data_IF_377591595839
#
_entry.id   IF_377591595839
#
_cell.length_a   1.000
_cell.length_b   1.000
_cell.length_c   1.000
_cell.angle_alpha   90.00
_cell.angle_beta   90.00
_cell.angle_gamma   90.00
#
_symmetry.space_group_name_H-M   'P 1'
#
loop_
_entity.id
_entity.type
_entity.pdbx_description
1 polymer ?
#
# COMPACT_ATOMS: atom_id res chain seq x y z
N UNK A 1 -12.12 -47.13 10.26
CA UNK A 1 -13.00 -46.30 9.69
C UNK A 1 -12.90 -45.44 10.85
N UNK A 2 -12.80 -45.55 12.06
CA UNK A 2 -13.33 -44.48 12.83
C UNK A 2 -12.41 -43.26 13.07
N UNK A 3 -11.05 -43.69 12.36
CA UNK A 3 -10.04 -42.04 11.98
C UNK A 3 -10.62 -41.12 10.62
N UNK A 4 -11.19 -41.41 9.97
CA UNK A 4 -12.20 -40.62 9.17
C UNK A 4 -12.88 -39.73 9.30
N UNK A 5 -14.00 -40.12 10.16
CA UNK A 5 -15.36 -39.71 10.79
C UNK A 5 -14.47 -38.98 11.64
N UNK A 6 -13.59 -39.25 12.81
CA UNK A 6 -12.90 -38.13 13.07
C UNK A 6 -11.92 -36.85 12.72
N UNK A 7 -11.70 -37.18 11.67
CA UNK A 7 -11.07 -35.75 10.56
C UNK A 7 -12.28 -35.19 10.18
N UNK A 8 -13.28 -35.50 9.36
CA UNK A 8 -14.38 -35.17 9.44
C UNK A 8 -15.17 -34.31 10.23
N UNK A 9 -15.51 -35.15 11.16
CA UNK A 9 -16.00 -34.41 12.74
C UNK A 9 -14.94 -32.75 12.73
N UNK A 10 -13.75 -33.09 12.97
CA UNK A 10 -13.07 -32.00 13.19
C UNK A 10 -12.95 -30.90 12.19
N UNK A 11 -12.84 -31.46 10.88
CA UNK A 11 -12.99 -30.74 9.80
C UNK A 11 -14.49 -29.92 9.93
N UNK A 12 -15.31 -30.17 10.25
CA UNK A 12 -16.91 -29.44 10.01
C UNK A 12 -17.02 -28.94 11.40
N UNK A 13 -16.25 -29.46 12.42
CA UNK A 13 -16.18 -28.40 13.28
C UNK A 13 -15.12 -26.88 13.61
N UNK A 14 -14.33 -27.07 12.44
CA UNK A 14 -13.41 -26.14 12.06
C UNK A 14 -14.62 -25.11 11.04
N UNK A 15 -15.21 -25.90 9.74
CA UNK A 15 -16.15 -24.84 9.38
C UNK A 15 -16.82 -24.81 10.24
N UNK A 16 -17.33 -24.79 11.16
CA UNK A 16 -18.76 -24.19 11.75
C UNK A 16 -18.16 -22.74 12.69
N UNK A 17 -16.45 -22.94 13.16
CA UNK A 17 -15.84 -21.75 13.96
C UNK A 17 -15.54 -20.66 13.28
N UNK A 18 -15.42 -20.99 11.81
CA UNK A 18 -14.79 -20.12 10.83
C UNK A 18 -16.18 -19.85 10.42
N UNK A 19 -17.10 -20.57 10.42
CA UNK A 19 -18.89 -19.70 9.94
C UNK A 19 -19.23 -19.11 10.98
N UNK A 20 -19.02 -19.08 12.12
CA UNK A 20 -19.32 -18.20 13.14
C UNK A 20 -18.41 -17.17 13.48
N UNK A 21 -17.28 -17.08 13.43
CA UNK A 21 -16.11 -16.30 13.23
C UNK A 21 -16.32 -15.39 12.42
N UNK A 22 -16.99 -15.63 11.05
CA UNK A 22 -17.45 -15.51 9.72
C UNK A 22 -19.15 -13.96 10.01
N UNK A 23 -19.98 -14.23 11.09
CA UNK A 23 -21.13 -14.27 10.67
C UNK A 23 -21.43 -12.75 11.23
N UNK A 24 -21.95 -11.50 10.55
CA UNK A 24 -22.14 -10.44 11.28
C UNK A 24 -23.41 -10.60 12.11
N UNK A 25 -23.45 -10.20 13.59
CA UNK A 25 -24.53 -9.57 14.06
C UNK A 25 -25.92 -9.55 13.28
N UNK A 26 -26.67 -10.16 13.89
CA UNK A 26 -28.03 -9.81 13.24
C UNK A 26 -28.94 -8.07 13.41
N UNK A 27 -28.62 -7.52 11.93
CA UNK A 27 -29.44 -6.35 12.74
C UNK A 27 -29.85 -5.38 11.46
N UNK A 28 -31.35 -4.82 11.41
CA UNK A 28 -32.07 -4.34 10.45
C UNK A 28 -31.40 -4.18 9.40
N UNK A 29 -32.01 -4.37 8.23
CA UNK A 29 -30.87 -4.31 6.64
C UNK A 29 -30.98 -2.75 5.93
N UNK A 30 -31.92 -1.95 6.54
CA UNK A 30 -31.76 -0.80 6.05
C UNK A 30 -30.45 0.14 6.75
N UNK A 31 -30.26 0.08 7.71
CA UNK A 31 -29.35 0.17 8.65
C UNK A 31 -27.90 -0.17 7.98
N UNK A 32 -28.10 -1.35 7.70
CA UNK A 32 -26.42 -1.89 6.93
C UNK A 32 -26.40 -1.50 5.74
N UNK A 33 -26.65 -0.17 5.30
CA UNK A 33 -26.17 -0.05 3.70
C UNK A 33 -24.89 0.68 4.19
N UNK A 34 -25.64 1.97 4.86
CA UNK A 34 -25.09 3.28 4.91
C UNK A 34 -23.81 3.32 5.85
N UNK A 35 -23.74 2.40 7.06
CA UNK A 35 -22.60 2.33 7.87
C UNK A 35 -21.60 1.30 6.87
N UNK A 36 -21.54 0.91 5.94
CA UNK A 36 -20.63 0.22 4.93
C UNK A 36 -20.17 0.58 3.75
N UNK A 37 -20.13 2.29 4.08
CA UNK A 37 -19.58 3.51 3.47
C UNK A 37 -18.64 4.25 3.91
N UNK A 38 -18.32 4.22 5.11
CA UNK A 38 -17.52 4.68 5.72
C UNK A 38 -16.31 3.83 6.85
N UNK A 39 -15.14 4.04 6.56
CA UNK A 39 -14.00 3.52 7.63
C UNK A 39 -13.17 4.77 8.62
N UNK A 40 -13.04 4.43 9.88
CA UNK A 40 -12.75 5.46 10.55
C UNK A 40 -13.69 6.68 11.02
N UNK A 41 -14.78 6.63 11.00
CA UNK A 41 -16.37 7.71 11.43
C UNK A 41 -16.91 7.09 12.42
N UNK A 42 -17.99 7.64 12.80
CA UNK A 42 -18.98 7.39 13.39
C UNK A 42 -20.01 6.98 13.32
N UNK A 43 -20.58 7.60 11.45
CA UNK A 43 -21.10 7.78 11.13
C UNK A 43 -21.19 8.32 9.58
N UNK A 44 -21.95 7.60 8.58
CA UNK A 44 -21.54 8.11 7.10
C UNK A 44 -21.78 9.87 6.92
N UNK A 45 -22.20 10.33 7.56
CA UNK A 45 -22.59 11.61 7.98
C UNK A 45 -21.43 12.84 8.00
N UNK A 46 -20.79 12.16 8.80
CA UNK A 46 -19.60 12.86 9.49
C UNK A 46 -18.88 12.51 8.12
N UNK A 47 -18.49 11.11 7.69
CA UNK A 47 -17.32 11.11 7.13
C UNK A 47 -17.65 12.26 5.37
N UNK A 48 -19.08 11.95 5.36
CA UNK A 48 -19.09 13.37 4.10
C UNK A 48 -18.81 14.79 4.54
N UNK A 49 -19.31 15.16 5.56
CA UNK A 49 -18.82 16.16 6.03
C UNK A 49 -17.27 16.76 6.16
N UNK A 50 -16.52 15.63 6.52
CA UNK A 50 -14.91 15.82 6.22
C UNK A 50 -14.35 15.45 5.25
N UNK A 51 -14.83 14.86 4.53
CA UNK A 51 -14.59 15.16 2.99
C UNK A 51 -14.38 17.11 2.56
N UNK A 52 -12.74 16.88 1.46
CA UNK A 52 -13.04 18.42 0.86
C UNK A 52 -13.50 18.67 -0.19
N UNK A 53 -13.75 20.17 -0.30
CA UNK A 53 -15.23 20.16 -1.01
C UNK A 53 -15.14 19.89 -2.72
N UNK A 54 -13.74 19.45 -2.88
CA UNK A 54 -13.69 18.85 -4.58
C UNK A 54 -13.98 18.10 -4.65
N UNK A 55 -13.96 16.76 -3.90
CA UNK A 55 -13.94 15.46 -3.70
C UNK A 55 -15.34 14.92 -3.75
N UNK A 56 -15.99 15.99 -2.89
CA UNK A 56 -17.68 16.09 -2.84
C UNK A 56 -17.93 16.44 -3.75
N UNK A 57 -17.21 17.38 -4.75
CA UNK A 57 -18.02 17.62 -5.64
C UNK A 57 -17.64 16.74 -6.77
N UNK A 58 -16.31 15.85 -6.70
CA UNK A 58 -16.61 15.16 -8.21
C UNK A 58 -17.07 13.92 -7.41
N UNK A 59 -17.52 13.27 -6.14
CA UNK A 59 -18.71 12.17 -6.20
C UNK A 59 -19.42 12.71 -6.80
N UNK A 60 -20.36 14.00 -6.38
CA UNK A 60 -21.79 14.81 -6.79
C UNK A 60 -21.83 14.50 -8.33
N UNK A 61 -20.61 14.76 -8.83
CA UNK A 61 -20.45 14.69 -10.62
C UNK A 61 -20.21 13.60 -11.13
N UNK A 62 -19.33 12.88 -10.57
CA UNK A 62 -18.95 11.15 -11.54
C UNK A 62 -20.49 10.50 -11.47
N UNK A 63 -21.69 10.86 -11.03
CA UNK A 63 -23.02 9.87 -10.58
C UNK A 63 -23.75 11.24 -11.34
N UNK A 64 -23.98 11.86 -11.99
CA UNK A 64 -24.34 12.87 -12.69
C UNK A 64 -24.67 12.68 -14.24
N UNK A 65 -23.92 11.98 -14.88
CA UNK A 65 -23.33 11.72 -15.94
C UNK A 65 -24.27 11.31 -16.53
N UNK A 66 -25.41 9.79 -16.19
CA UNK A 66 -25.78 9.14 -16.36
C UNK A 66 -27.37 9.08 -16.56
N UNK A 67 -28.29 10.19 -16.54
CA UNK A 67 -29.78 9.95 -16.88
C UNK A 67 -30.48 10.16 -18.05
N UNK A 68 -29.17 9.88 -19.08
CA UNK A 68 -29.88 10.59 -20.82
C UNK A 68 -28.73 9.73 -21.58
N UNK A 69 -28.86 8.19 -21.86
CA UNK A 69 -29.06 8.11 -22.64
C UNK A 69 -29.42 6.29 -23.10
N UNK A 70 -30.48 5.74 -22.68
CA UNK A 70 -30.62 4.79 -23.28
C UNK A 70 -31.55 5.07 -25.10
N UNK A 71 -31.12 4.74 -25.79
CA UNK A 71 -31.73 4.67 -27.05
C UNK A 71 -30.92 4.11 -28.01
N UNK A 72 -31.03 2.56 -28.35
CA UNK A 72 -30.39 1.75 -28.96
C UNK A 72 -29.81 1.95 -30.72
N UNK A 73 -28.64 2.07 -31.43
CA UNK A 73 -28.67 1.49 -32.46
C UNK A 73 -27.46 1.39 -32.75
N UNK A 74 -27.00 0.01 -33.09
CA UNK A 74 -25.89 -0.84 -34.06
C UNK A 74 -25.47 0.30 -35.06
N UNK A 75 -24.43 0.36 -35.62
CA UNK A 75 -24.51 -0.86 -36.59
C UNK A 75 -22.90 -1.21 -37.05
N UNK A 76 -22.85 -2.27 -37.57
CA UNK A 76 -21.87 -3.27 -38.02
C UNK A 76 -21.55 -3.01 -39.59
N UNK A 77 -20.07 -2.88 -39.86
CA UNK A 77 -19.42 -3.17 -41.15
C UNK A 77 -20.19 -3.02 -42.49
N UNK A 78 -19.68 -2.54 -43.29
CA UNK A 78 -18.46 -2.81 -44.52
C UNK A 78 -18.40 -1.61 -45.80
N UNK A 79 -17.40 -0.97 -46.11
CA UNK A 79 -16.65 -2.02 -46.70
C UNK A 79 -16.39 -0.91 -48.08
N UNK A 80 -15.61 -0.01 -48.35
CA UNK A 80 -14.77 0.41 -49.77
C UNK A 80 -14.37 1.93 -50.36
N UNK A 81 -13.26 1.63 -50.47
CA UNK A 81 -12.42 2.41 -51.68
C UNK A 81 -12.35 3.65 -52.14
N UNK A 82 -12.21 4.58 -52.00
CA UNK A 82 -10.83 5.27 -52.63
C UNK A 82 -11.19 6.51 -53.99
N UNK A 83 -10.49 7.99 -53.57
CA UNK A 83 -9.81 8.12 -54.85
C UNK A 83 -10.90 9.94 -55.01
N UNK A 84 -9.81 10.69 -54.37
CA UNK A 84 -8.84 11.83 -55.41
C UNK A 84 -9.71 12.93 -55.83
N UNK A 85 -9.58 14.30 -55.49
CA UNK A 85 -8.88 15.66 -56.13
C UNK A 85 -10.23 16.70 -56.30
N UNK A 86 -9.76 17.65 -55.83
CA UNK A 86 -9.66 19.16 -56.73
C UNK A 86 -10.76 20.29 -56.36
N UNK A 87 -10.58 21.07 -55.53
CA UNK A 87 -10.36 22.42 -55.64
C UNK A 87 -11.79 23.10 -56.01
N UNK A 88 -12.17 23.95 -56.15
CA UNK A 88 -12.45 25.54 -56.55
C UNK A 88 -13.49 25.63 -55.52
N UNK A 89 -12.68 27.55 -55.36
CA UNK A 89 -13.82 28.45 -54.48
C UNK A 89 -15.25 29.16 -56.00
N UNK A 90 -15.77 29.80 -54.69
CA UNK A 90 -15.92 30.89 -54.22
C UNK A 90 -17.60 31.37 -54.52
N UNK A 91 -18.16 32.38 -54.20
CA UNK A 91 -18.76 33.45 -54.09
C UNK A 91 -20.08 33.69 -53.31
N UNK A 92 -19.96 33.94 -51.57
CA UNK A 92 -21.42 34.86 -50.76
C UNK A 92 -21.58 36.05 -52.40
N UNK A 93 -22.83 36.39 -52.02
CA UNK A 93 -22.94 37.56 -51.56
C UNK A 93 -24.83 37.58 -50.45
N UNK A 94 -24.61 38.30 -49.40
CA UNK A 94 -25.73 38.53 -48.39
C UNK A 94 -26.32 40.02 -49.19
N UNK A 95 -27.48 40.30 -48.89
CA UNK A 95 -27.93 40.59 -47.61
C UNK A 95 -29.62 40.94 -47.46
N UNK A 96 -30.72 40.90 -46.43
CA UNK A 96 -31.52 41.54 -45.78
C UNK A 96 -32.93 41.00 -45.75
N UNK A 97 -33.71 41.03 -44.31
CA UNK A 97 -34.73 41.32 -43.78
C UNK A 97 -34.19 41.10 -42.02
N UNK A 98 -34.48 41.78 -41.63
CA UNK A 98 -35.40 42.10 -39.86
C UNK A 98 -37.05 43.05 -39.59
N UNK A 99 -37.81 42.97 -38.76
CA UNK A 99 -37.62 41.97 -38.15
C UNK A 99 -39.69 41.90 -37.81
N UNK A 100 -39.94 40.94 -36.95
CA UNK A 100 -40.94 41.67 -35.93
C UNK A 100 -41.19 40.39 -34.62
N UNK A 101 -41.33 40.38 -33.70
CA UNK A 101 -41.59 39.81 -32.55
C UNK A 101 -42.86 39.43 -32.10
N UNK A 102 -42.79 38.02 -31.42
CA UNK A 102 -43.85 37.70 -30.73
C UNK A 102 -44.00 36.78 -29.43
N UNK A 103 -44.00 37.02 -28.59
CA UNK A 103 -44.27 36.60 -27.04
C UNK A 103 -45.37 35.83 -27.41
N UNK A 104 -45.35 34.22 -26.87
CA UNK A 104 -46.38 33.97 -25.98
C UNK A 104 -45.56 33.03 -25.01
N UNK A 105 -45.34 33.37 -24.24
CA UNK A 105 -45.25 32.15 -22.74
C UNK A 105 -46.24 31.29 -22.97
N UNK A 106 -45.25 30.30 -23.09
CA UNK A 106 -45.76 28.77 -22.78
C UNK A 106 -44.69 28.24 -21.92
N UNK A 107 -45.07 28.13 -19.74
CA UNK A 107 -44.48 27.31 -19.00
C UNK A 107 -44.38 26.20 -19.54
N UNK A 108 -43.19 25.53 -19.75
CA UNK A 108 -42.80 24.10 -19.58
C UNK A 108 -41.63 23.97 -18.24
N UNK A 109 -41.96 24.06 -17.34
CA UNK A 109 -41.11 23.43 -16.46
C UNK A 109 -40.23 22.72 -16.60
N UNK A 110 -39.08 23.09 -17.19
CA UNK A 110 -38.06 22.07 -17.41
C UNK A 110 -37.37 21.95 -15.80
N UNK A 111 -37.50 20.98 -14.93
CA UNK A 111 -36.93 20.51 -14.46
C UNK A 111 -35.73 20.39 -14.33
N UNK A 112 -35.29 21.83 -14.54
CA UNK A 112 -33.63 22.04 -14.14
C UNK A 112 -33.22 21.55 -12.84
N UNK A 113 -32.51 20.31 -12.66
CA UNK A 113 -32.18 19.56 -11.91
C UNK A 113 -31.13 21.44 -11.06
N UNK A 114 -31.70 21.67 -10.19
CA UNK A 114 -30.77 22.86 -9.38
C UNK A 114 -29.43 22.32 -9.08
N UNK A 115 -28.17 22.98 -9.40
CA UNK A 115 -27.08 22.19 -9.08
C UNK A 115 -27.10 22.79 -7.61
N UNK A 116 -26.47 21.19 -6.53
CA UNK A 116 -26.83 21.73 -5.07
C UNK A 116 -26.15 22.99 -4.40
N UNK A 117 -26.50 23.73 -3.73
CA UNK A 117 -25.52 25.17 -3.87
C UNK A 117 -24.59 25.19 -1.99
N UNK A 118 -25.65 24.28 -1.38
CA UNK A 118 -25.17 24.45 -0.14
C UNK A 118 -24.62 22.76 0.35
N UNK A 119 -23.70 23.00 0.82
CA UNK A 119 -22.93 21.59 1.62
C UNK A 119 -23.74 20.30 2.05
N UNK A 120 -25.26 20.84 2.38
CA UNK A 120 -25.92 20.31 2.81
C UNK A 120 -26.37 19.19 1.92
N UNK A 121 -27.18 19.93 0.73
CA UNK A 121 -27.55 19.64 -0.09
C UNK A 121 -26.76 18.68 -1.26
N UNK A 122 -25.42 19.05 -1.06
CA UNK A 122 -24.41 18.55 -1.58
C UNK A 122 -24.29 16.69 -1.38
N UNK A 123 -24.23 16.76 0.50
CA UNK A 123 -24.30 15.56 0.64
C UNK A 123 -25.18 15.30 0.80
N UNK A 124 -26.50 15.32 0.86
CA UNK A 124 -27.67 14.77 0.51
C UNK A 124 -28.13 13.98 -0.91
N UNK A 125 -27.37 14.46 -1.97
CA UNK A 125 -27.14 14.08 -3.28
C UNK A 125 -26.34 12.96 -3.28
N UNK A 126 -25.03 13.18 -2.56
CA UNK A 126 -24.05 12.17 -2.32
C UNK A 126 -24.46 10.89 -1.91
N UNK A 127 -25.18 10.75 -0.93
CA UNK A 127 -25.97 10.04 0.10
C UNK A 127 -27.04 9.11 -0.86
N UNK A 128 -27.52 9.35 -1.37
CA UNK A 128 -28.58 8.81 -2.74
C UNK A 128 -27.80 8.59 -3.78
N UNK A 129 -26.52 9.09 -4.42
CA UNK A 129 -25.74 8.67 -5.39
C UNK A 129 -25.27 7.43 -4.76
N UNK A 130 -24.60 7.36 -3.21
CA UNK A 130 -23.53 6.26 -3.11
C UNK A 130 -24.54 5.00 -3.10
N UNK A 131 -25.52 4.93 -3.12
CA UNK A 131 -26.50 3.96 -3.04
C UNK A 131 -26.77 3.11 -4.23
N UNK A 132 -27.14 4.54 -5.45
CA UNK A 132 -27.25 4.22 -6.57
C UNK A 132 -25.82 3.61 -7.32
N UNK A 133 -24.63 3.74 -7.16
CA UNK A 133 -22.68 3.39 -7.25
C UNK A 133 -23.11 2.15 -7.64
N UNK A 134 -22.58 1.53 -8.89
CA UNK A 134 -22.32 0.80 -9.47
C UNK A 134 -20.89 -0.05 -9.34
N UNK A 135 -20.06 0.46 -8.55
CA UNK A 135 -18.74 -0.05 -7.96
C UNK A 135 -19.35 0.16 -5.86
N UNK A 136 -18.57 -0.36 -5.61
CA UNK A 136 -18.38 -0.02 -4.35
C UNK A 136 -17.46 0.93 -3.80
N UNK A 137 -18.22 2.03 -3.17
CA UNK A 137 -17.05 3.23 -2.51
C UNK A 137 -16.95 2.85 -0.98
N UNK A 138 -15.82 3.32 -0.58
CA UNK A 138 -15.62 3.83 0.65
C UNK A 138 -15.21 5.30 1.39
N UNK A 139 -15.48 6.00 2.33
CA UNK A 139 -14.76 6.97 2.65
C UNK A 139 -13.91 6.77 3.61
N UNK A 140 -13.07 7.08 3.71
CA UNK A 140 -11.84 6.41 4.28
C UNK A 140 -11.21 7.44 4.88
N UNK A 141 -10.96 7.62 6.71
CA UNK A 141 -9.78 8.45 7.35
C UNK A 141 -8.30 7.84 7.07
N UNK A 142 -7.62 8.57 6.69
CA UNK A 142 -5.97 8.22 6.79
C UNK A 142 -5.44 8.97 7.90
N UNK A 143 -4.83 8.62 8.98
CA UNK A 143 -4.21 9.26 10.29
C UNK A 143 -2.97 8.95 9.50
N UNK A 144 -2.51 10.81 9.71
CA UNK A 144 -0.89 10.91 9.69
C UNK A 144 -0.26 10.56 10.87
N UNK A 145 1.36 11.03 10.56
CA UNK A 145 2.27 11.45 11.50
C UNK A 145 2.29 12.03 12.52
N UNK A 146 1.97 13.36 12.06
CA UNK A 146 1.28 14.63 13.50
C UNK A 146 -0.06 14.58 13.69
N UNK A 147 -0.66 13.18 13.73
CA UNK A 147 -1.84 13.38 14.50
C UNK A 147 -2.97 13.70 13.54
N UNK A 148 -2.95 14.92 12.77
CA UNK A 148 -3.60 14.87 11.78
C UNK A 148 -4.52 13.69 10.67
N UNK A 149 -5.69 14.10 9.84
CA UNK A 149 -6.26 13.11 9.60
C UNK A 149 -6.34 13.54 7.82
N UNK A 150 -6.20 12.81 7.29
CA UNK A 150 -7.23 12.85 5.49
C UNK A 150 -8.13 11.78 5.40
N UNK A 151 -9.11 12.55 4.69
CA UNK A 151 -10.48 12.13 4.47
C UNK A 151 -10.95 11.61 2.97
N UNK A 152 -10.72 10.44 2.30
CA UNK A 152 -10.41 9.85 1.06
C UNK A 152 -11.60 9.10 0.60
N UNK A 153 -11.94 9.64 -0.98
CA UNK A 153 -13.03 8.32 -1.47
C UNK A 153 -12.59 7.64 -2.26
N UNK A 154 -12.77 6.61 -1.90
CA UNK A 154 -12.06 5.16 -2.60
C UNK A 154 -12.74 4.38 -3.30
N UNK A 155 -12.55 3.76 -4.26
CA UNK A 155 -13.48 2.52 -4.98
C UNK A 155 -12.92 1.73 -5.07
N UNK A 156 -13.50 0.52 -5.14
CA UNK A 156 -13.29 -1.04 -5.36
C UNK A 156 -12.49 -1.71 -6.20
N UNK A 157 -12.25 -0.76 -7.20
CA UNK A 157 -10.64 -1.08 -8.51
C UNK A 157 -9.67 -0.08 -7.67
N UNK A 158 -9.57 0.87 -7.04
CA UNK A 158 -8.41 1.45 -7.01
C UNK A 158 -7.34 1.09 -5.93
N UNK A 159 -6.29 0.70 -6.35
CA UNK A 159 -4.78 0.27 -5.53
C UNK A 159 -4.46 0.68 -4.71
N UNK A 160 -3.67 0.74 -4.04
CA UNK A 160 -2.91 1.29 -2.58
C UNK A 160 -1.94 2.26 -3.32
N UNK A 161 -1.44 1.75 -4.30
CA UNK A 161 -0.79 3.00 -5.02
C UNK A 161 -1.91 4.09 -5.45
N UNK A 162 -2.59 4.16 -6.16
CA UNK A 162 -3.44 5.14 -6.75
C UNK A 162 -3.61 5.91 -5.32
N UNK A 163 -4.08 5.07 -4.20
CA UNK A 163 -4.45 6.36 -2.98
C UNK A 163 -3.24 6.65 -2.23
N UNK A 164 -2.08 6.10 -2.69
CA UNK A 164 -0.95 6.45 -2.22
C UNK A 164 -0.54 7.86 -2.85
N UNK A 165 -0.53 7.72 -4.10
CA UNK A 165 -0.64 9.19 -5.11
C UNK A 165 -1.46 9.94 -4.92
N UNK A 166 -2.83 9.83 -4.55
CA UNK A 166 -3.94 10.85 -4.09
C UNK A 166 -3.13 11.36 -2.72
N UNK A 167 -2.76 11.08 -2.30
CA UNK A 167 -2.12 11.34 -0.74
C UNK A 167 -0.60 11.90 -0.63
N UNK A 168 -0.10 11.60 -1.69
CA UNK A 168 0.98 12.75 -2.15
C UNK A 168 0.57 14.06 -2.66
N UNK A 169 -0.27 14.29 -3.31
CA UNK A 169 -0.66 15.19 -4.04
C UNK A 169 -1.58 16.18 -2.96
N UNK A 170 -2.09 15.54 -2.10
CA UNK A 170 -2.66 15.99 -0.75
C UNK A 170 -1.80 16.52 0.05
N UNK A 171 -0.81 15.84 0.67
CA UNK A 171 0.21 16.31 1.60
C UNK A 171 0.99 17.42 1.17
N UNK A 172 1.86 17.38 -0.06
CA UNK A 172 3.07 17.68 -0.62
C UNK A 172 4.01 16.94 -0.64
N UNK A 173 4.24 15.93 -0.42
CA UNK A 173 5.56 15.05 0.71
C UNK A 173 6.37 14.73 -0.82
N UNK A 174 7.76 14.25 -0.27
CA UNK A 174 9.08 13.67 -0.82
C UNK A 174 8.63 12.94 -1.97
N UNK A 175 7.53 12.11 -1.74
CA UNK A 175 6.86 10.91 -2.72
C UNK A 175 7.81 9.71 -2.89
N UNK A 176 8.66 9.64 -1.49
CA UNK A 176 9.47 8.54 -1.39
C UNK A 176 8.95 7.37 -1.56
N UNK A 177 9.75 6.30 -1.60
CA UNK A 177 9.31 4.97 -1.88
C UNK A 177 8.96 4.34 -0.29
N UNK A 178 9.46 4.66 0.73
CA UNK A 178 9.17 4.16 1.70
C UNK A 178 7.75 4.77 2.39
N UNK A 179 7.25 5.36 1.82
CA UNK A 179 5.84 6.02 2.42
C UNK A 179 4.62 4.47 1.59
N UNK A 180 3.98 4.88 3.11
CA UNK A 180 3.02 3.20 3.08
C UNK A 180 1.84 3.81 3.54
N UNK A 181 0.77 2.86 3.50
CA UNK A 181 -0.03 2.79 3.93
C UNK A 181 -0.29 1.45 5.15
N UNK A 182 -0.64 1.57 6.26
CA UNK A 182 -0.30 0.97 7.17
C UNK A 182 -1.84 0.52 7.73
N UNK A 183 -2.66 -0.54 8.08
CA UNK A 183 -3.42 -0.71 8.90
C UNK A 183 -2.61 -1.56 10.29
N UNK A 184 -3.54 -1.18 11.57
CA UNK A 184 -3.20 -1.71 12.93
C UNK A 184 -4.65 -2.17 13.39
N UNK A 185 -5.07 -3.46 13.99
CA UNK A 185 -5.69 -3.66 14.67
C UNK A 185 -5.24 -3.96 15.74
N UNK A 186 -5.67 -2.66 16.95
CA UNK A 186 -5.56 -2.62 18.39
C UNK A 186 -5.66 -4.01 19.24
N UNK A 187 -7.23 -4.48 19.35
CA UNK A 187 -7.42 -5.77 19.70
C UNK A 187 -6.41 -6.83 19.52
N UNK A 188 -5.89 -7.27 18.46
CA UNK A 188 -4.44 -8.04 18.28
C UNK A 188 -3.64 -7.62 18.92
N UNK A 189 -3.01 -6.19 18.78
CA UNK A 189 -1.85 -5.58 18.63
C UNK A 189 -1.18 -5.77 17.97
N UNK A 190 -1.33 -5.82 16.48
CA UNK A 190 -0.52 -5.81 15.33
C UNK A 190 -1.11 -4.92 14.00
N UNK A 191 0.21 -4.67 13.06
CA UNK A 191 0.07 -4.07 11.98
C UNK A 191 0.76 -4.90 11.09
N UNK A 192 0.38 -4.10 9.63
CA UNK A 192 1.34 -4.26 8.39
C UNK A 192 0.88 -2.79 7.25
N UNK A 193 2.07 -3.11 6.88
CA UNK A 193 1.84 -2.07 5.42
C UNK A 193 1.17 -2.76 4.33
N UNK A 194 0.14 -2.31 3.55
CA UNK A 194 -0.86 -2.87 2.50
C UNK A 194 0.22 -2.81 1.48
N UNK A 195 0.36 -3.67 0.58
CA UNK A 195 1.35 -3.86 -0.53
C UNK A 195 0.62 -2.53 -1.65
N UNK A 196 1.93 -2.36 -2.65
CA UNK A 196 0.88 -0.67 -3.28
C UNK A 196 0.22 -1.54 -4.40
N UNK A 197 0.23 -2.86 -4.88
CA UNK A 197 -0.87 -3.45 -5.56
C UNK A 197 -2.46 -4.59 -4.99
N UNK A 198 -2.45 -4.38 -3.58
CA UNK A 198 -3.74 -4.68 -2.73
C UNK A 198 -4.91 -3.43 -3.22
N UNK A 199 -5.73 -4.09 -3.99
CA UNK A 199 -7.31 -2.96 -3.90
C UNK A 199 -7.58 -2.37 -2.49
N UNK A 200 -7.54 -1.28 -1.93
CA UNK A 200 -7.84 -1.18 -0.58
C UNK A 200 -9.32 -1.31 -0.24
N UNK A 201 -10.21 -1.50 -1.02
CA UNK A 201 -11.40 -1.51 -0.62
C UNK A 201 -12.03 -3.19 0.08
N UNK A 202 -10.99 -4.09 -0.43
CA UNK A 202 -10.92 -5.43 -0.64
C UNK A 202 -10.50 -6.03 0.97
N UNK A 203 -9.67 -5.60 1.97
CA UNK A 203 -9.43 -6.12 3.17
C UNK A 203 -9.97 -5.01 4.21
N UNK A 204 -10.38 -3.90 3.60
CA UNK A 204 -11.31 -2.93 4.88
C UNK A 204 -12.72 -3.78 4.77
N UNK A 205 -13.53 -4.35 3.58
CA UNK A 205 -14.45 -4.90 3.92
C UNK A 205 -14.41 -5.71 4.79
N UNK A 206 -13.00 -6.42 5.32
CA UNK A 206 -13.25 -7.57 6.40
C UNK A 206 -13.50 -6.72 7.48
N UNK A 207 -13.03 -5.46 8.02
CA UNK A 207 -13.74 -4.85 9.20
C UNK A 207 -15.09 -4.78 9.81
N UNK A 208 -15.07 -4.73 11.09
CA UNK A 208 -16.39 -4.94 11.81
C UNK A 208 -17.01 -3.93 11.77
N UNK A 209 -17.96 -3.31 11.80
CA UNK A 209 -19.00 -1.92 12.52
C UNK A 209 -18.09 -1.12 13.13
N UNK A 210 -17.87 -1.88 14.18
CA UNK A 210 -17.26 -1.59 15.91
C UNK A 210 -15.48 -1.73 15.46
N UNK A 211 -15.10 -1.83 14.81
CA UNK A 211 -13.35 -2.06 14.49
C UNK A 211 -12.97 -0.67 15.03
N UNK A 212 -12.00 -1.00 15.53
CA UNK A 212 -11.10 0.11 16.32
C UNK A 212 -9.72 0.29 15.18
N UNK A 213 -10.05 -0.77 14.32
CA UNK A 213 -8.79 -0.56 13.68
C UNK A 213 -8.44 0.74 13.00
N UNK A 214 -6.96 1.27 12.39
CA UNK A 214 -7.06 2.35 11.53
C UNK A 214 -5.83 1.98 10.75
N UNK A 215 -6.29 3.29 9.81
CA UNK A 215 -5.27 3.41 9.06
C UNK A 215 -4.10 4.31 8.98
N UNK A 216 -3.10 3.86 8.95
CA UNK A 216 -1.97 5.21 8.89
C UNK A 216 -1.38 5.22 7.73
N UNK A 217 -0.95 6.79 7.27
CA UNK A 217 -0.17 6.90 6.04
C UNK A 217 1.33 7.44 6.99
N UNK A 218 2.77 6.67 6.65
CA UNK A 218 3.25 6.47 7.42
C UNK A 218 4.85 6.35 6.48
N UNK A 219 5.89 6.29 6.81
CA UNK A 219 7.15 6.38 5.92
C UNK A 219 7.86 4.80 6.77
N UNK A 220 7.91 3.90 5.70
CA UNK A 220 8.39 2.61 6.20
C UNK A 220 9.35 2.31 5.79
N UNK A 221 10.92 2.51 5.66
CA UNK A 221 12.16 2.10 5.58
C UNK A 221 12.31 0.97 4.67
N UNK A 222 11.05 -0.16 5.66
CA UNK A 222 11.47 -1.34 5.83
C UNK A 222 10.65 -1.60 4.22
N UNK A 223 9.83 -1.35 3.27
CA UNK A 223 8.43 -1.55 2.69
C UNK A 223 9.44 -2.40 1.78
N UNK A 224 10.36 -2.02 1.31
CA UNK A 224 11.12 -2.47 -0.39
C UNK A 224 12.47 -2.78 -0.29
N UNK A 225 12.81 -2.76 0.98
CA UNK A 225 14.59 -3.40 1.90
C UNK A 225 15.06 -4.80 1.21
N UNK A 226 14.09 -5.68 0.50
CA UNK A 226 14.21 -6.75 -0.38
C UNK A 226 15.06 -6.64 -1.91
N UNK A 227 14.68 -5.13 -1.82
CA UNK A 227 15.03 -4.81 -3.30
C UNK A 227 16.18 -3.74 -3.27
N UNK A 228 16.38 -2.75 -2.32
CA UNK A 228 17.07 -1.75 -1.74
C UNK A 228 18.70 -2.68 -0.94
N UNK A 229 18.26 -3.45 -0.68
CA UNK A 229 18.97 -4.64 0.07
C UNK A 229 19.11 -6.25 0.00
N UNK A 230 18.99 -6.68 -0.97
CA UNK A 230 19.18 -8.30 -1.76
C UNK A 230 19.63 -9.05 -0.99
N UNK A 231 21.15 -8.65 -0.79
CA UNK A 231 22.27 -9.46 -0.63
C UNK A 231 21.18 -9.84 0.75
N UNK A 232 20.96 -8.94 2.37
CA UNK A 232 20.30 -9.81 3.45
C UNK A 232 19.52 -10.87 2.94
N UNK A 233 19.00 -10.90 1.75
CA UNK A 233 17.87 -12.12 1.60
C UNK A 233 18.43 -13.49 0.85
N UNK A 234 18.93 -13.16 -0.21
CA UNK A 234 19.63 -14.13 -1.34
C UNK A 234 20.78 -14.50 -0.37
N UNK A 235 21.68 -13.74 0.12
CA UNK A 235 22.96 -14.02 0.85
C UNK A 235 22.78 -14.25 2.34
N UNK A 236 22.14 -14.64 2.87
CA UNK A 236 21.86 -14.70 4.53
C UNK A 236 22.68 -15.52 5.00
N UNK A 237 22.95 -16.56 4.82
CA UNK A 237 23.80 -17.08 5.36
C UNK A 237 25.27 -16.57 5.71
N UNK A 238 25.78 -15.91 4.88
CA UNK A 238 26.96 -14.99 4.69
C UNK A 238 27.18 -14.04 5.92
N UNK A 239 28.33 -14.05 7.06
CA UNK A 239 28.34 -12.67 7.32
C UNK A 239 28.13 -11.56 7.31
N UNK A 240 28.12 -10.63 8.28
CA UNK A 240 27.46 -9.43 7.88
C UNK A 240 28.76 -8.79 7.07
N UNK A 241 29.92 -9.05 7.62
CA UNK A 241 31.02 -8.32 6.72
C UNK A 241 31.26 -8.19 5.18
N UNK A 242 31.16 -9.57 4.87
CA UNK A 242 30.45 -10.37 3.45
C UNK A 242 29.29 -9.12 3.15
N UNK A 243 28.35 -8.20 3.64
CA UNK A 243 27.44 -7.86 2.84
C UNK A 243 27.75 -6.43 2.50
N UNK A 244 28.33 -6.10 3.36
CA UNK A 244 28.48 -4.68 3.45
C UNK A 244 30.04 -3.81 2.15
N UNK A 245 30.50 -5.13 1.37
CA UNK A 245 31.26 -4.99 0.29
C UNK A 245 30.45 -5.26 -1.18
N UNK A 246 28.53 -4.99 -1.18
CA UNK A 246 28.17 -5.59 -2.39
C UNK A 246 27.84 -4.33 -3.22
N UNK A 247 28.67 -3.91 -4.02
CA UNK A 247 27.98 -3.08 -4.83
C UNK A 247 26.92 -2.83 -5.71
N UNK A 248 26.27 -1.82 -6.12
CA UNK A 248 24.88 -1.52 -6.96
C UNK A 248 25.33 -2.70 -8.09
N UNK A 249 25.96 -2.76 -9.15
CA UNK A 249 25.41 -3.78 -10.10
C UNK A 249 25.38 -5.66 -9.51
N UNK A 250 26.20 -5.59 -8.17
CA UNK A 250 26.00 -6.76 -7.98
C UNK A 250 24.35 -7.03 -7.10
N UNK A 251 24.09 -5.76 -6.61
CA UNK A 251 22.38 -6.03 -6.43
C UNK A 251 21.59 -6.43 -7.25
N UNK A 252 21.83 -5.09 -8.56
CA UNK A 252 20.83 -5.26 -9.52
C UNK A 252 20.85 -6.98 -10.52
N UNK A 253 22.11 -7.80 -10.13
CA UNK A 253 22.06 -9.11 -10.87
C UNK A 253 21.51 -9.86 -9.80
N UNK A 254 21.46 -9.65 -8.73
CA UNK A 254 20.39 -10.63 -7.79
C UNK A 254 19.14 -10.17 -8.09
N UNK A 255 18.94 -9.21 -8.03
CA UNK A 255 17.47 -8.51 -8.64
C UNK A 255 16.74 -9.84 -9.93
N UNK A 256 17.70 -9.21 -10.90
CA UNK A 256 17.49 -10.04 -12.16
C UNK A 256 17.95 -11.40 -12.54
N UNK A 257 18.48 -12.38 -11.38
CA UNK A 257 18.30 -13.59 -11.16
C UNK A 257 17.37 -14.18 -10.54
N UNK A 258 16.53 -13.42 -9.67
CA UNK A 258 15.81 -13.78 -8.88
C UNK A 258 14.32 -13.54 -8.71
N UNK A 259 14.35 -12.34 -9.38
CA UNK A 259 12.77 -11.62 -10.17
C UNK A 259 12.69 -11.65 -11.21
N UNK A 260 13.74 -11.64 -12.39
CA UNK A 260 13.63 -11.95 -13.57
C UNK A 260 13.72 -13.08 -14.49
N UNK A 261 13.55 -14.26 -14.32
CA UNK A 261 13.21 -15.10 -14.90
C UNK A 261 11.65 -15.75 -15.20
N UNK A 262 11.42 -16.62 -15.72
CA UNK A 262 9.97 -17.14 -15.71
C UNK A 262 9.47 -17.93 -14.56
N UNK A 263 10.23 -18.25 -13.58
CA UNK A 263 9.89 -18.79 -11.99
C UNK A 263 10.45 -18.01 -11.17
N UNK A 264 10.11 -17.46 -10.32
CA UNK A 264 10.33 -17.15 -8.87
C UNK A 264 11.10 -17.76 -8.08
N UNK A 265 13.16 -17.03 -7.83
CA UNK A 265 13.39 -17.65 -6.49
C UNK A 265 13.12 -17.05 -5.11
N UNK A 266 12.58 -17.99 -4.44
CA UNK A 266 12.40 -17.06 -2.92
C UNK A 266 13.81 -17.37 -2.10
N UNK A 267 14.08 -17.03 -1.31
CA UNK A 267 15.10 -17.04 -0.56
C UNK A 267 14.88 -18.33 0.33
N UNK A 268 16.41 -18.98 0.49
CA UNK A 268 16.12 -20.43 0.96
C UNK A 268 16.67 -20.47 2.54
N UNK A 269 15.38 -19.96 3.06
CA UNK A 269 15.58 -19.20 4.19
C UNK A 269 15.00 -20.27 5.42
N UNK A 270 15.67 -20.41 6.23
CA UNK A 270 15.31 -21.59 7.53
C UNK A 270 16.20 -21.55 8.85
N UNK A 271 15.34 -22.08 10.25
CA UNK A 271 16.11 -21.62 10.70
C UNK A 271 14.95 -21.60 12.36
N UNK A 272 15.36 -21.67 13.59
CA UNK A 272 14.44 -21.87 14.74
C UNK A 272 13.41 -20.62 14.82
N UNK A 273 11.99 -21.06 15.19
CA UNK A 273 11.41 -19.80 15.42
C UNK A 273 10.76 -20.15 16.92
N UNK A 274 9.93 -19.73 18.00
CA UNK A 274 9.10 -20.01 18.83
C UNK A 274 8.02 -20.18 18.28
N UNK A 275 7.22 -21.23 18.29
CA UNK A 275 5.38 -21.18 17.53
C UNK A 275 5.13 -20.90 19.26
N UNK A 276 4.30 -20.15 19.09
CA UNK A 276 3.07 -20.10 20.17
C UNK A 276 2.11 -21.33 20.43
N UNK A 277 2.02 -22.52 21.42
CA UNK A 277 0.50 -23.01 21.24
C UNK A 277 -0.89 -22.68 21.25
N UNK A 278 -1.69 -23.36 20.42
CA UNK A 278 -3.06 -22.50 20.56
C UNK A 278 -3.79 -22.30 21.78
N UNK A 279 -4.74 -21.69 22.06
CA UNK A 279 -4.99 -21.06 23.45
C UNK A 279 -3.95 -21.06 24.69
N UNK A 280 -2.60 -21.32 24.69
CA UNK A 280 -1.88 -21.04 25.68
C UNK A 280 -1.14 -20.33 25.60
N UNK A 281 -0.42 -19.34 26.76
CA UNK A 281 0.85 -18.49 26.52
C UNK A 281 2.05 -19.02 26.97
N UNK A 282 1.94 -20.19 25.99
CA UNK A 282 3.17 -21.00 26.02
C UNK A 282 4.09 -21.48 24.17
N UNK A 283 4.99 -20.86 24.54
CA UNK A 283 6.35 -21.35 23.49
C UNK A 283 7.10 -22.68 23.25
N UNK A 284 7.22 -22.82 22.15
CA UNK A 284 7.80 -24.02 21.50
C UNK A 284 8.76 -23.47 20.60
N UNK A 285 10.19 -24.06 20.57
CA UNK A 285 11.05 -23.92 19.46
C UNK A 285 10.58 -24.77 18.41
N UNK A 286 10.54 -24.66 17.12
CA UNK A 286 10.30 -25.09 15.94
C UNK A 286 11.68 -24.94 15.50
N UNK A 287 11.97 -25.93 14.13
CA UNK A 287 13.11 -25.76 13.19
C UNK A 287 11.64 -25.66 11.95
N UNK A 288 11.92 -24.33 11.52
CA UNK A 288 11.20 -23.68 10.11
C UNK A 288 11.97 -23.51 8.89
N UNK A 289 11.63 -23.72 8.03
CA UNK A 289 11.78 -23.53 6.40
C UNK A 289 10.36 -23.09 5.38
N UNK A 290 11.21 -21.74 4.80
CA UNK A 290 10.36 -21.25 3.57
C UNK A 290 10.08 -21.58 2.80
N UNK A 291 9.40 -22.06 1.81
CA UNK A 291 9.65 -22.33 0.17
C UNK A 291 8.27 -21.71 -0.02
N UNK A 292 7.97 -22.07 -1.39
CA UNK A 292 7.15 -20.63 -2.41
C UNK A 292 5.91 -20.61 -1.99
N UNK A 293 5.61 -22.16 -1.49
CA UNK A 293 4.17 -21.95 -1.18
C UNK A 293 3.61 -21.80 0.03
N UNK A 294 4.53 -21.20 1.06
CA UNK A 294 4.64 -21.86 2.50
C UNK A 294 5.80 -22.07 3.27
N UNK A 295 5.18 -21.83 4.89
CA UNK A 295 5.97 -22.21 5.72
C UNK A 295 5.81 -24.35 6.27
N UNK A 296 7.23 -24.54 6.35
CA UNK A 296 6.97 -26.10 6.16
C UNK A 296 8.25 -26.15 7.63
N UNK A 297 7.81 -27.69 8.61
CA UNK A 297 8.44 -28.19 9.37
C UNK A 297 9.43 -29.14 9.18
N UNK A 298 10.27 -29.96 10.15
CA UNK A 298 10.75 -31.36 10.50
C UNK A 298 10.16 -31.67 11.15
N UNK A 299 8.91 -32.58 11.34
CA UNK A 299 8.62 -33.29 12.70
C UNK A 299 10.25 -33.92 13.44
N UNK A 300 10.20 -34.26 15.03
CA UNK A 300 10.88 -35.02 15.74
C UNK A 300 11.38 -36.05 14.96
N UNK A 301 12.44 -36.68 14.62
CA UNK A 301 13.33 -37.53 14.44
C UNK A 301 13.06 -37.87 12.90
N UNK A 302 12.68 -37.11 12.18
CA UNK A 302 12.52 -37.07 10.60
C UNK A 302 13.71 -36.08 10.14
N UNK A 303 14.15 -36.40 9.02
CA UNK A 303 15.21 -35.71 7.91
C UNK A 303 14.66 -34.23 7.67
N UNK A 304 15.73 -33.81 6.97
CA UNK A 304 15.38 -32.27 6.02
C UNK A 304 14.91 -32.90 4.61
N UNK A 305 15.07 -34.20 3.97
CA UNK A 305 14.90 -34.49 2.78
C UNK A 305 13.18 -33.37 3.00
N UNK A 306 13.05 -33.70 1.32
CA UNK A 306 11.77 -33.10 1.24
C UNK A 306 10.31 -33.97 1.11
N UNK A 307 10.76 -34.96 1.23
CA UNK A 307 9.51 -35.96 1.47
C UNK A 307 8.93 -36.02 3.16
N UNK A 308 10.53 -35.36 3.77
CA UNK A 308 9.61 -35.83 5.39
C UNK A 308 9.63 -34.37 5.61
N UNK A 309 9.38 -33.16 4.98
CA UNK A 309 8.63 -31.98 5.38
C UNK A 309 7.32 -32.02 5.47
N UNK A 310 6.82 -31.10 6.67
CA UNK A 310 5.01 -31.04 7.12
C UNK A 310 5.19 -29.62 6.72
N UNK A 311 3.67 -29.36 6.16
CA UNK A 311 3.35 -27.61 5.83
C UNK A 311 2.80 -27.36 7.05
N UNK A 312 3.72 -26.35 7.47
CA UNK A 312 2.55 -25.70 8.65
C UNK A 312 1.83 -24.73 8.14
N UNK A 313 1.83 -23.88 6.79
CA UNK A 313 1.13 -22.95 6.28
C UNK A 313 1.33 -22.68 4.64
N UNK A 314 0.11 -22.00 4.43
CA UNK A 314 0.56 -21.69 2.60
C UNK A 314 0.07 -20.30 2.48
N UNK A 315 0.63 -19.74 2.17
CA UNK A 315 0.41 -18.24 2.48
C UNK A 315 -1.09 -17.55 1.15
N UNK A 316 -1.41 -18.43 0.11
CA UNK A 316 -2.36 -18.08 -0.96
C UNK A 316 -3.35 -17.07 0.06
N UNK A 317 -4.40 -17.93 1.40
CA UNK A 317 -5.02 -17.54 2.35
C UNK A 317 -4.90 -16.44 3.51
N UNK A 318 -3.46 -16.09 3.56
CA UNK A 318 -3.12 -15.51 4.88
C UNK A 318 -2.34 -14.25 4.30
N UNK A 319 -2.55 -13.42 5.37
CA UNK A 319 -1.64 -12.13 5.74
C UNK A 319 -0.36 -12.50 6.41
N UNK A 320 0.40 -11.10 6.57
CA UNK A 320 1.42 -11.77 7.42
C UNK A 320 1.39 -9.83 7.93
N UNK A 321 1.45 -9.63 9.63
CA UNK A 321 1.28 -9.24 10.66
C UNK A 321 2.75 -8.66 11.09
N UNK A 322 3.53 -7.57 12.00
CA UNK A 322 4.31 -7.32 12.91
C UNK A 322 3.28 -7.30 13.72
N UNK A 323 4.03 -7.49 15.57
CA UNK A 323 3.04 -7.19 16.66
C UNK A 323 3.82 -6.19 17.47
N UNK A 324 2.97 -5.96 17.87
CA UNK A 324 3.81 -5.22 19.62
C UNK A 324 3.39 -5.71 21.10
N UNK A 325 4.40 -5.40 21.57
CA UNK A 325 4.50 -6.23 22.77
C UNK A 325 3.68 -7.24 23.36
N UNK A 326 4.42 -8.24 22.54
CA UNK A 326 3.92 -9.68 22.78
C UNK A 326 4.60 -10.61 23.96
N UNK A 327 5.76 -9.97 24.77
CA UNK A 327 6.25 -10.57 25.74
C UNK A 327 5.73 -10.38 27.03
N UNK A 328 4.91 -9.25 26.92
CA UNK A 328 3.57 -8.64 28.06
C UNK A 328 2.43 -9.53 27.21
N UNK A 329 1.90 -9.36 26.28
CA UNK A 329 0.54 -10.07 26.00
C UNK A 329 0.49 -11.66 26.17
N UNK A 330 1.27 -12.38 25.64
CA UNK A 330 1.37 -13.59 25.28
C UNK A 330 3.07 -14.64 26.31
N UNK A 331 3.04 -13.48 26.92
CA UNK A 331 4.56 -14.19 27.47
C UNK A 331 5.79 -14.69 26.34
N UNK A 332 5.41 -13.86 25.29
CA UNK A 332 6.95 -14.24 23.92
C UNK A 332 7.78 -14.16 24.70
N UNK A 333 8.72 -14.89 24.17
CA UNK A 333 10.41 -15.10 24.94
C UNK A 333 11.43 -13.57 24.24
N UNK A 334 10.97 -13.16 23.43
CA UNK A 334 11.00 -11.78 22.61
C UNK A 334 10.30 -10.94 22.22
N UNK A 335 10.01 -9.53 22.26
CA UNK A 335 8.72 -8.55 21.51
C UNK A 335 9.20 -8.87 19.73
N UNK A 336 9.91 -9.88 19.20
CA UNK A 336 10.09 -9.92 17.47
C UNK A 336 9.51 -10.99 17.12
N UNK A 337 7.85 -10.70 17.24
CA UNK A 337 7.35 -11.63 16.61
C UNK A 337 6.28 -11.09 15.61
N UNK A 338 5.79 -12.59 14.50
CA UNK A 338 4.80 -12.07 13.51
C UNK A 338 3.78 -12.81 13.74
N UNK A 339 2.85 -12.56 13.35
CA UNK A 339 1.23 -13.18 13.11
C UNK A 339 1.49 -13.46 11.78
N UNK A 340 0.38 -14.61 11.32
CA UNK A 340 -0.13 -15.02 10.31
C UNK A 340 -1.80 -15.63 10.70
N UNK A 341 -2.51 -14.69 10.03
CA UNK A 341 -3.90 -14.48 9.68
C UNK A 341 -4.82 -14.39 8.58
N UNK A 342 -5.85 -15.29 8.28
CA UNK A 342 -6.52 -15.03 7.46
C UNK A 342 -7.47 -13.46 7.59
N UNK A 343 -7.02 -12.69 6.34
CA UNK A 343 -8.17 -11.46 6.74
C UNK A 343 -9.25 -11.18 7.07
N UNK A 344 -10.28 -12.09 7.02
CA UNK A 344 -11.36 -12.13 7.74
C UNK A 344 -11.65 -11.68 9.31
N UNK A 345 -10.70 -12.64 9.91
CA UNK A 345 -9.99 -12.97 11.20
C UNK A 345 -9.83 -11.71 11.88
N UNK A 346 -10.72 -11.22 12.35
CA UNK A 346 -10.50 -9.30 13.31
C UNK A 346 -9.80 -9.65 14.74
N UNK A 347 -10.30 -11.09 15.50
CA UNK A 347 -10.71 -11.20 16.81
C UNK A 347 -9.64 -12.30 17.07
N UNK A 348 -9.28 -12.46 18.53
CA UNK A 348 -8.84 -13.97 19.08
C UNK A 348 -9.77 -14.79 17.84
N UNK A 349 -8.28 -15.82 17.71
CA UNK A 349 -8.82 -17.24 17.03
C UNK A 349 -7.70 -18.23 16.91
N UNK A 350 -8.43 -19.44 17.16
CA UNK A 350 -6.77 -20.71 16.99
C UNK A 350 -6.44 -21.11 15.48
N UNK A 351 -7.04 -20.22 14.23
CA UNK A 351 -6.52 -19.94 13.03
C UNK A 351 -5.30 -19.25 13.15
N UNK A 352 -5.26 -18.08 13.73
CA UNK A 352 -4.60 -17.39 14.36
C UNK A 352 -2.75 -18.06 14.22
N UNK A 353 -2.01 -17.93 13.65
CA UNK A 353 -0.41 -18.33 13.58
C UNK A 353 0.23 -17.17 14.49
N UNK A 354 1.39 -17.46 15.18
CA UNK A 354 2.13 -17.03 16.39
C UNK A 354 3.30 -17.05 16.28
N UNK A 355 4.56 -16.41 15.71
CA UNK A 355 5.81 -16.68 15.78
C UNK A 355 6.79 -16.18 16.07
N UNK A 356 7.79 -16.27 17.17
CA UNK A 356 8.39 -15.25 17.74
C UNK A 356 9.80 -15.97 17.18
N UNK A 357 10.86 -14.68 16.91
CA UNK A 357 12.35 -14.69 16.68
C UNK A 357 12.97 -14.48 17.79
N UNK A 358 14.27 -14.29 18.08
CA UNK A 358 15.43 -14.01 18.52
C UNK A 358 15.75 -13.10 18.70
N UNK A 359 15.64 -12.16 17.56
CA UNK A 359 16.38 -10.92 17.46
C UNK A 359 15.27 -10.29 16.49
N UNK A 360 16.04 -8.86 15.94
CA UNK A 360 14.93 -8.20 14.79
C UNK A 360 15.10 -8.35 13.77
N UNK A 361 16.80 -8.76 13.50
CA UNK A 361 17.15 -8.77 12.40
C UNK A 361 16.66 -10.58 11.75
N UNK A 362 16.52 -11.17 12.34
CA UNK A 362 15.76 -12.33 12.26
C UNK A 362 14.25 -12.26 12.04
N UNK A 363 13.45 -11.81 12.50
CA UNK A 363 12.02 -10.83 12.07
C UNK A 363 11.94 -10.36 10.92
N UNK A 364 12.72 -9.30 10.37
CA UNK A 364 13.33 -8.78 9.09
C UNK A 364 13.56 -9.73 7.91
N UNK A 365 13.83 -11.19 8.49
CA UNK A 365 14.42 -11.94 7.26
C UNK A 365 12.82 -12.64 7.22
N UNK A 366 12.35 -13.04 7.93
CA UNK A 366 11.20 -13.77 7.85
C UNK A 366 10.27 -13.21 7.55
N UNK A 367 9.95 -12.05 8.10
CA UNK A 367 8.62 -10.88 7.39
C UNK A 367 8.73 -10.66 6.23
N UNK A 368 9.98 -10.24 5.50
CA UNK A 368 10.00 -9.59 4.12
C UNK A 368 10.41 -11.24 3.43
N UNK A 369 10.56 -11.91 3.76
CA UNK A 369 11.52 -13.73 2.54
C UNK A 369 9.72 -13.73 2.31
N UNK A 370 8.65 -13.98 3.30
CA UNK A 370 7.19 -14.37 3.44
C UNK A 370 6.63 -13.55 2.38
N UNK A 371 6.95 -12.16 2.79
CA UNK A 371 6.53 -10.89 1.47
C UNK A 371 6.75 -11.63 -0.23
N UNK A 372 8.01 -11.75 -0.44
CA UNK A 372 8.77 -12.53 -1.17
C UNK A 372 7.83 -13.24 -2.14
N UNK A 373 7.62 -14.40 -1.18
CA UNK A 373 6.87 -15.97 -1.39
C UNK A 373 5.76 -15.78 -1.66
N UNK A 374 5.15 -14.99 -0.93
CA UNK A 374 3.09 -14.65 -1.29
C UNK A 374 3.40 -13.82 -2.71
N UNK A 375 3.91 -13.03 -2.58
CA UNK A 375 3.66 -11.73 -3.56
C UNK A 375 4.46 -11.55 -4.94
N UNK A 376 5.58 -12.06 -4.81
CA UNK A 376 6.41 -12.48 -5.72
C UNK A 376 6.89 -11.24 -7.00
N UNK A 377 6.84 -11.45 -8.28
CA UNK A 377 6.88 -10.25 -8.75
C UNK A 377 6.56 -9.30 -9.10
N UNK A 378 5.20 -9.78 -8.32
CA UNK A 378 4.20 -8.22 -8.55
C UNK A 378 4.68 -7.29 -7.23
N UNK A 379 5.16 -7.79 -6.40
CA UNK A 379 5.76 -7.01 -5.52
C UNK A 379 6.81 -5.96 -6.00
N UNK A 380 7.65 -6.96 -7.24
CA UNK A 380 8.97 -5.97 -7.53
C UNK A 380 8.55 -4.94 -8.29
N UNK A 381 7.10 -5.77 -9.36
CA UNK A 381 6.86 -4.49 -10.38
C UNK A 381 6.05 -3.26 -9.02
N UNK A 382 5.41 -3.33 -7.99
CA UNK A 382 5.34 -2.50 -7.13
C UNK A 382 6.40 -1.38 -6.90
N UNK A 383 7.34 -1.57 -6.68
CA UNK A 383 8.85 -1.22 -6.01
C UNK A 383 9.31 -0.81 -7.59
N UNK A 384 9.53 -1.07 -8.69
CA UNK A 384 9.65 -0.13 -9.91
C UNK A 384 8.36 0.92 -10.44
N UNK A 385 7.48 0.86 -10.05
CA UNK A 385 6.18 1.92 -10.42
C UNK A 385 6.45 2.68 -9.37
N UNK A 386 6.62 2.69 -7.96
CA UNK A 386 7.16 3.42 -6.99
C UNK A 386 8.60 3.98 -6.55
N UNK A 387 10.01 3.77 -7.51
CA UNK A 387 10.91 4.14 -8.09
C UNK A 387 10.58 5.33 -8.79
N UNK A 388 10.34 5.10 -10.26
CA UNK A 388 9.40 5.42 -11.31
C UNK A 388 8.93 6.96 -10.94
N UNK A 389 8.23 6.93 -9.91
CA UNK A 389 6.97 8.12 -9.34
C UNK A 389 7.89 8.96 -8.62
N UNK A 390 8.96 8.18 -7.68
CA UNK A 390 9.72 9.30 -6.71
C UNK A 390 11.04 10.01 -7.51
N UNK A 391 11.48 9.37 -8.79
CA UNK A 391 12.40 10.06 -9.71
C UNK A 391 11.59 11.08 -10.45
N UNK A 392 10.62 10.86 -10.80
CA UNK A 392 9.45 12.13 -11.55
C UNK A 392 8.86 13.00 -10.89
N UNK A 393 8.89 12.65 -9.40
CA UNK A 393 8.19 13.92 -8.63
C UNK A 393 9.99 15.01 -8.05
N UNK A 394 10.87 14.83 -8.36
CA UNK A 394 11.85 15.56 -8.13
C UNK A 394 11.37 17.40 -8.76
N UNK A 395 11.09 18.34 -7.58
CA UNK A 395 10.81 19.46 -8.21
C UNK A 395 11.84 20.27 -9.26
N UNK A 396 11.75 20.91 -9.96
CA UNK A 396 12.42 21.69 -11.03
C UNK A 396 12.83 22.61 -10.25
N UNK A 397 13.85 22.40 -9.07
CA UNK A 397 14.94 23.65 -8.45
C UNK A 397 16.06 22.82 -8.23
N UNK A 398 16.56 22.72 -9.72
CA UNK A 398 18.06 23.01 -10.21
C UNK A 398 18.47 23.61 -11.18
N UNK A 399 17.51 23.64 -11.98
CA UNK A 399 17.91 24.50 -13.85
C UNK A 399 17.97 26.34 -13.65
N UNK A 400 18.71 26.66 -12.59
CA UNK A 400 19.10 28.23 -12.60
C UNK A 400 20.53 28.21 -11.53
N UNK A 401 21.35 28.08 -12.52
CA UNK A 401 22.62 28.51 -12.45
C UNK A 401 23.71 27.50 -13.12
N UNK A 402 23.69 27.39 -14.00
CA UNK A 402 24.57 26.53 -15.26
C UNK A 402 24.48 27.77 -16.71
N UNK A 403 24.13 29.22 -16.86
CA UNK A 403 24.52 29.84 -17.89
C UNK A 403 25.49 30.72 -17.63
N UNK A 404 27.30 30.30 -17.37
CA UNK A 404 28.42 30.97 -18.20
C UNK A 404 29.32 30.71 -18.12
N UNK A 405 29.86 29.70 -18.97
CA UNK A 405 31.22 30.45 -19.95
C UNK A 405 31.32 29.37 -21.35
N UNK A 406 31.14 29.53 -21.76
CA UNK A 406 31.72 28.94 -23.52
C UNK A 406 33.10 29.17 -23.30
N UNK A 407 33.45 28.39 -24.20
CA UNK A 407 34.31 28.02 -24.93
C UNK A 407 35.40 26.86 -24.77
N UNK A 408 36.36 26.48 -25.65
CA UNK A 408 35.99 25.46 -26.67
C UNK A 408 36.79 24.30 -26.87
N UNK A 409 36.93 23.10 -27.77
CA UNK A 409 37.61 21.69 -27.74
C UNK A 409 38.85 21.54 -27.63
N UNK A 410 39.54 20.50 -27.15
CA UNK A 410 41.46 20.65 -27.23
C UNK A 410 41.70 19.97 -28.59
N UNK A 411 43.04 20.44 -28.18
CA UNK A 411 44.14 19.73 -29.02
C UNK A 411 45.25 19.82 -28.47
N UNK A 412 46.65 19.34 -28.69
CA UNK A 412 47.40 17.94 -27.97
C UNK A 412 48.77 18.73 -27.12
N UNK A 413 49.12 18.33 -25.81
CA UNK A 413 50.08 18.46 -24.97
C UNK A 413 51.77 18.13 -26.29
N UNK A 414 52.73 18.39 -25.95
CA UNK A 414 53.45 18.73 -25.02
C UNK A 414 54.61 19.59 -24.86
N UNK A 415 55.87 19.55 -23.83
CA UNK A 415 56.91 19.48 -22.84
C UNK A 415 57.49 19.99 -21.80
N UNK A 416 57.74 19.58 -21.03
CA UNK A 416 58.43 19.47 -19.96
C UNK A 416 58.86 21.81 -19.33
N UNK A 417 58.81 21.66 -18.11
CA UNK A 417 60.14 21.99 -17.13
C UNK A 417 59.72 22.74 -15.68
N UNK A 418 60.04 22.20 -14.86
CA UNK A 418 60.56 22.59 -13.58
C UNK A 418 60.54 24.06 -12.40
N UNK A 419 60.29 23.66 -11.94
CA UNK A 419 59.90 24.85 -10.37
C UNK A 419 58.85 24.93 -9.63
N UNK A 420 58.22 24.56 -8.18
CA UNK A 420 58.80 24.71 -7.33
C UNK A 420 58.27 25.84 -6.40
N UNK A 421 57.03 26.56 -6.46
CA UNK A 421 57.33 27.71 -5.43
C UNK A 421 56.00 27.65 -4.37
N UNK A 422 56.29 27.47 -2.79
CA UNK A 422 55.86 27.04 -1.98
C UNK A 422 54.53 28.18 -1.25
N UNK A 423 53.10 27.94 -0.93
CA UNK A 423 51.91 29.06 -0.04
C UNK A 423 51.73 28.19 0.94
N UNK A 424 51.78 28.44 1.70
CA UNK A 424 51.21 28.04 3.54
C UNK A 424 49.92 27.76 3.27
N UNK A 425 49.50 26.25 3.84
CA UNK A 425 47.73 26.38 4.55
C UNK A 425 48.03 26.32 5.77
N UNK A 426 47.23 27.76 6.41
CA UNK A 426 46.13 27.31 7.27
C UNK A 426 45.13 26.35 7.90
N UNK A 427 45.38 25.97 8.93
CA UNK A 427 44.09 24.86 8.92
C UNK A 427 43.08 26.12 9.89
N UNK A 428 41.66 25.99 9.71
CA UNK A 428 40.26 26.24 10.03
C UNK A 428 40.56 26.02 11.53
N UNK A 429 40.32 26.79 12.27
CA UNK A 429 40.30 27.03 14.25
C UNK A 429 38.70 25.59 14.37
N UNK A 430 39.36 25.14 15.59
CA UNK A 430 39.03 24.27 16.40
C UNK A 430 38.01 25.00 17.44
N UNK A 431 36.52 24.48 17.09
CA UNK A 431 35.37 25.01 18.15
C UNK A 431 35.24 23.94 19.11
N UNK A 432 35.88 23.73 19.92
CA UNK A 432 35.18 22.51 21.42
C UNK A 432 34.62 23.41 22.35
N UNK A 433 32.74 23.29 22.35
CA UNK A 433 31.98 23.88 23.54
C UNK A 433 32.80 23.63 24.78
N UNK A 434 32.58 24.22 25.74
CA UNK A 434 32.49 23.93 27.09
C UNK A 434 31.77 22.85 27.98
N UNK A 435 32.41 22.17 29.06
CA UNK A 435 31.50 21.16 29.37
C UNK A 435 31.06 21.58 30.26
N UNK A 436 29.62 20.93 31.16
CA UNK A 436 28.44 21.52 31.49
C UNK A 436 28.96 21.11 33.31
N UNK A 437 28.16 22.21 33.71
CA UNK A 437 28.37 22.56 35.45
C UNK A 437 28.04 21.35 36.52
N UNK A 438 28.92 20.87 37.48
CA UNK A 438 28.35 19.62 38.43
C UNK A 438 27.63 19.82 39.14
N UNK A 439 26.54 18.43 39.18
CA UNK A 439 25.50 18.81 40.11
C UNK A 439 24.94 19.39 41.37
N UNK A 440 24.34 20.28 41.52
CA UNK A 440 24.81 21.09 43.31
C UNK A 440 24.14 19.68 44.53
N UNK A 441 24.38 20.23 45.53
CA UNK A 441 24.39 19.67 46.69
C UNK A 441 22.84 20.15 47.29
N UNK A 442 22.17 19.34 47.75
CA UNK A 442 21.17 19.83 48.46
C UNK A 442 21.01 20.36 49.46
N UNK A 443 20.76 21.59 50.03
CA UNK A 443 20.49 21.91 51.65
C UNK A 443 19.10 22.07 51.73
N UNK A 444 18.80 21.37 52.76
CA UNK A 444 17.76 21.21 53.97
C UNK A 444 16.56 22.56 53.52
#
# INVERSE_FOLDING_TARGET
>A
MDDIDAIFSSLLGEMDHLSQSLMPAEVDPDSQTLSTFSIGFTDLNESLNELEEHDLDALVADLGSKSTTSDGRLPADQQTSSCAAASAMAREPEPAARPRPSNSTESSEGLQMREPQTKAEKIKLALEKLKEAKFRKLIVKVLMSDGSSKTLMVDERQTVREVLDKLFEKTHCDCSIDWSLCETNPELQIERGFEDHEHLVEPLSAWTRVSENKIYFVSKPQKYVMFTDPQLFYMWKKKKTCLSGINEQAKQLLLKENFGGPTLIVPDLEGKLYLKEDGKKLWKPVYFMLRASGIYYVPKGKTKAVSDLVCFLHFEKVNIYTTNNYKQKYRAPTNFCFMLKHPCIQKESHYIKFLCCDDEHTLLLWVNAIRIAKYGTVLFKSYQAAMKRASGSQPLHSAAHKDRYNSPKPDPAPPKTTKVEDYPHEPPPDFIPPPPPPPGQTHV
#
